data_IF_772791943046
#
_entry.id   IF_772791943046
#
_cell.length_a   1.000
_cell.length_b   1.000
_cell.length_c   1.000
_cell.angle_alpha   90.00
_cell.angle_beta   90.00
_cell.angle_gamma   90.00
#
_symmetry.space_group_name_H-M   'P 1'
#
loop_
_entity.id
_entity.type
_entity.pdbx_description
1 polymer ?
#
# COMPACT_ATOMS: atom_id res chain seq x y z
N UNK A 1 14.39 -11.20 11.72
CA UNK A 1 14.26 -11.04 13.78
C UNK A 1 12.70 -11.32 13.08
N UNK A 2 12.90 -12.78 13.91
CA UNK A 2 11.35 -13.29 14.29
C UNK A 2 10.16 -12.96 14.95
N UNK A 3 9.50 -12.24 15.34
CA UNK A 3 8.51 -11.93 16.49
C UNK A 3 7.68 -13.26 16.99
N UNK A 4 7.89 -13.51 18.08
CA UNK A 4 6.58 -14.37 18.76
C UNK A 4 5.22 -14.01 18.30
N UNK A 5 4.58 -14.67 18.37
CA UNK A 5 2.55 -14.55 18.05
C UNK A 5 2.48 -13.57 19.23
N UNK A 6 2.90 -13.72 20.62
CA UNK A 6 2.09 -12.89 21.74
C UNK A 6 2.92 -11.25 21.44
N UNK A 7 4.24 -11.18 21.33
CA UNK A 7 4.65 -10.01 21.03
C UNK A 7 4.27 -9.16 20.08
N UNK A 8 3.42 -10.00 18.67
CA UNK A 8 3.10 -9.25 17.50
C UNK A 8 1.36 -8.62 18.14
N UNK A 9 0.86 -9.98 19.11
CA UNK A 9 -0.34 -9.65 19.61
C UNK A 9 -0.60 -8.64 20.53
N UNK A 10 0.15 -8.36 21.19
CA UNK A 10 0.65 -7.13 21.85
C UNK A 10 1.10 -5.84 21.03
N UNK A 11 1.25 -5.98 20.36
CA UNK A 11 2.05 -4.49 19.96
C UNK A 11 0.55 -4.31 18.74
N UNK A 12 0.13 -4.79 17.87
CA UNK A 12 -1.47 -4.69 17.25
C UNK A 12 -2.26 -4.27 18.15
N UNK A 13 -2.41 -4.65 19.44
CA UNK A 13 -3.46 -4.60 20.51
C UNK A 13 -3.40 -2.81 20.95
N UNK A 14 -1.54 -2.55 20.69
CA UNK A 14 -1.57 -1.07 21.31
C UNK A 14 -1.65 -0.41 20.13
N UNK A 15 -1.53 -0.69 18.91
CA UNK A 15 -2.03 0.54 17.60
C UNK A 15 -3.04 0.33 17.49
N UNK A 16 -4.17 -0.90 17.66
CA UNK A 16 -5.89 -0.62 17.65
C UNK A 16 -6.26 1.16 18.86
N UNK A 17 -5.58 1.40 19.47
CA UNK A 17 -6.23 2.47 20.82
C UNK A 17 -5.56 3.53 20.16
N UNK A 18 -4.15 3.71 19.64
CA UNK A 18 -3.75 4.69 18.84
C UNK A 18 -4.47 5.70 17.41
N UNK A 19 -4.67 6.70 17.68
CA UNK A 19 -4.91 7.76 16.52
C UNK A 19 -4.15 7.25 15.06
N UNK A 20 -4.82 7.14 14.20
CA UNK A 20 -4.27 6.79 12.59
C UNK A 20 -3.47 8.41 11.83
N UNK A 21 -2.29 8.76 12.94
CA UNK A 21 -1.08 9.91 12.98
C UNK A 21 0.21 9.32 12.88
N UNK A 22 1.54 10.38 12.61
CA UNK A 22 2.77 10.22 12.62
C UNK A 22 2.82 10.14 14.11
N UNK A 23 1.99 10.65 14.85
CA UNK A 23 2.29 10.63 16.47
C UNK A 23 2.58 9.70 17.24
N UNK A 24 1.60 8.50 16.49
CA UNK A 24 1.38 6.74 16.88
C UNK A 24 3.04 6.04 17.07
N UNK A 25 3.56 5.86 16.25
CA UNK A 25 4.50 5.72 15.65
C UNK A 25 5.59 6.22 16.79
N UNK A 26 5.85 7.55 17.45
CA UNK A 26 6.91 7.55 17.92
C UNK A 26 6.15 7.33 19.66
N UNK A 27 5.20 6.85 19.69
CA UNK A 27 4.02 6.42 20.87
C UNK A 27 4.78 4.75 20.55
N UNK A 28 4.91 4.28 19.43
CA UNK A 28 5.26 2.79 19.44
C UNK A 28 6.75 2.71 19.77
N UNK A 29 7.45 3.38 19.38
CA UNK A 29 9.10 3.29 19.91
C UNK A 29 8.90 3.13 20.59
N UNK A 30 8.31 3.74 21.92
CA UNK A 30 8.32 4.48 23.19
C UNK A 30 7.98 3.52 24.17
N UNK A 31 7.34 2.47 23.68
CA UNK A 31 6.27 1.22 24.19
C UNK A 31 7.17 -0.08 23.99
N UNK A 32 7.66 -0.21 22.84
CA UNK A 32 8.08 -1.25 22.59
C UNK A 32 10.07 -1.06 21.91
N UNK A 33 10.94 -0.54 22.46
CA UNK A 33 12.29 0.22 22.68
C UNK A 33 13.04 -1.44 21.80
N UNK A 34 12.72 -2.54 22.51
CA UNK A 34 13.35 -4.07 22.29
C UNK A 34 12.98 -4.57 20.60
N UNK A 35 11.88 -3.83 19.74
CA UNK A 35 11.71 -3.65 18.44
C UNK A 35 12.52 -2.92 17.81
N UNK A 36 12.99 -3.61 16.51
CA UNK A 36 13.68 -2.10 15.59
C UNK A 36 12.41 -1.63 14.64
N UNK A 37 12.64 -0.32 14.49
CA UNK A 37 11.75 0.78 14.34
C UNK A 37 11.58 -0.06 12.63
N UNK A 38 11.97 -0.19 11.91
CA UNK A 38 11.43 -0.57 10.55
C UNK A 38 10.26 -1.89 10.97
N UNK A 39 10.71 -3.22 11.88
CA UNK A 39 9.45 -4.02 12.36
C UNK A 39 7.85 -2.90 13.07
N UNK A 40 8.51 -2.14 13.96
CA UNK A 40 7.13 -1.71 14.47
C UNK A 40 6.73 -0.85 13.08
N UNK A 41 7.24 0.03 12.32
CA UNK A 41 6.96 0.78 11.20
C UNK A 41 5.60 -0.29 9.92
N UNK A 42 6.56 -1.75 10.01
CA UNK A 42 6.32 -2.41 9.13
C UNK A 42 4.52 -3.10 9.66
N UNK A 43 4.97 -3.60 10.74
CA UNK A 43 3.23 -3.89 12.03
C UNK A 43 2.34 -2.88 11.92
N UNK A 44 2.79 -1.48 12.02
CA UNK A 44 1.67 -0.71 11.92
C UNK A 44 1.22 -0.41 10.62
N UNK A 45 2.16 -0.01 9.45
CA UNK A 45 1.31 0.06 8.11
C UNK A 45 0.67 -0.64 7.72
N UNK A 46 0.51 -2.24 8.01
CA UNK A 46 -0.11 -3.16 7.14
C UNK A 46 -1.29 -3.08 8.37
N UNK A 47 -1.37 -2.53 10.22
CA UNK A 47 -2.71 -2.67 10.67
C UNK A 47 -3.39 -1.60 10.39
N UNK A 48 -2.80 -0.47 9.91
CA UNK A 48 -3.56 0.55 9.26
C UNK A 48 -3.86 0.52 7.93
N UNK A 49 -3.67 -0.15 7.03
CA UNK A 49 -3.79 -0.52 6.03
C UNK A 49 -5.28 -1.66 5.56
N UNK A 50 -4.96 -2.44 7.07
CA UNK A 50 -6.33 -3.26 7.29
C UNK A 50 -7.56 -2.29 7.54
N UNK A 51 -7.35 -1.21 8.79
CA UNK A 51 -8.59 -0.34 9.23
C UNK A 51 -8.80 0.47 7.97
N UNK A 52 -8.05 0.94 6.97
CA UNK A 52 -8.68 1.44 6.14
C UNK A 52 -9.37 1.24 5.16
N UNK A 53 -9.25 -0.56 5.13
CA UNK A 53 -9.80 -1.18 4.03
C UNK A 53 -11.63 -1.33 4.94
N UNK A 54 -11.14 -1.95 6.23
CA UNK A 54 -12.60 -1.52 6.74
C UNK A 54 -13.59 -0.43 6.56
N UNK A 55 -12.38 0.92 6.94
CA UNK A 55 -13.41 1.90 7.35
C UNK A 55 -14.02 2.72 6.08
N UNK A 56 -13.54 2.35 4.81
CA UNK A 56 -13.36 3.17 3.18
C UNK A 56 -14.71 3.13 3.16
N UNK A 57 -15.34 2.22 3.04
CA UNK A 57 -16.70 2.46 2.73
C UNK A 57 -17.92 3.61 3.28
N UNK A 58 -17.76 3.87 4.69
CA UNK A 58 -17.92 4.67 5.16
C UNK A 58 -17.74 6.29 4.73
N UNK A 59 -16.40 6.70 4.47
CA UNK A 59 -16.23 7.40 3.81
C UNK A 59 -16.13 7.84 2.48
N UNK A 60 -16.64 6.89 1.62
CA UNK A 60 -16.97 7.46 0.29
C UNK A 60 -18.26 7.54 -0.48
N UNK A 61 -19.35 7.24 0.84
CA UNK A 61 -20.65 7.70 0.39
C UNK A 61 -20.77 9.12 -0.14
N UNK A 62 -21.89 9.62 -0.99
CA UNK A 62 -21.80 10.76 -1.46
C UNK A 62 -22.25 11.46 -0.05
N UNK A 63 -23.22 11.32 0.76
CA UNK A 63 -23.30 12.18 2.02
C UNK A 63 -21.94 12.84 2.71
N UNK A 64 -20.94 11.78 2.87
CA UNK A 64 -19.99 11.86 3.61
C UNK A 64 -19.28 12.25 2.75
N UNK A 65 -18.66 12.20 1.42
CA UNK A 65 -18.13 12.98 0.16
C UNK A 65 -18.53 14.73 0.81
N UNK A 66 -19.67 14.90 0.38
CA UNK A 66 -20.09 16.06 1.04
C UNK A 66 -19.77 17.10 1.66
N UNK A 67 -20.04 16.47 2.48
CA UNK A 67 -19.63 16.70 4.03
C UNK A 67 -18.59 17.05 4.22
N UNK A 68 -17.43 16.36 3.95
CA UNK A 68 -15.81 16.31 3.82
C UNK A 68 -16.00 17.58 2.78
N UNK A 69 -16.45 18.35 1.69
CA UNK A 69 -16.52 19.21 1.34
C UNK A 69 -16.65 20.03 1.55
N UNK A 70 -17.58 20.51 2.05
CA UNK A 70 -18.19 21.60 2.90
C UNK A 70 -17.93 21.91 3.94
N UNK A 71 -17.35 21.25 4.96
CA UNK A 71 -16.10 21.87 6.21
C UNK A 71 -15.27 21.65 5.82
N UNK A 72 -14.53 21.09 4.95
CA UNK A 72 -13.42 21.76 4.16
C UNK A 72 -13.48 23.44 3.68
N UNK A 73 -14.11 23.52 2.41
CA UNK A 73 -14.75 24.79 2.00
C UNK A 73 -14.83 26.25 3.58
N UNK A 74 -15.87 25.76 4.29
CA UNK A 74 -15.93 26.59 5.59
C UNK A 74 -14.71 26.91 6.12
N UNK A 75 -14.04 26.17 6.59
CA UNK A 75 -12.78 26.48 7.58
C UNK A 75 -11.73 26.68 6.30
N UNK A 76 -11.48 27.07 5.15
CA UNK A 76 -10.59 26.95 4.31
C UNK A 76 -10.76 28.76 4.05
N UNK A 77 -12.38 29.04 3.87
CA UNK A 77 -12.73 30.43 4.03
C UNK A 77 -12.49 31.41 5.18
N UNK A 78 -12.02 31.24 6.59
CA UNK A 78 -11.80 31.15 7.62
C UNK A 78 -10.59 31.27 7.73
N UNK A 79 -9.86 30.67 7.58
CA UNK A 79 -8.15 30.49 7.56
C UNK A 79 -7.69 29.60 6.44
N UNK A 80 -7.22 30.11 5.35
CA UNK A 80 -6.61 29.66 3.90
C UNK A 80 -5.39 29.01 4.45
N UNK A 81 -4.88 29.43 5.28
CA UNK A 81 -3.47 29.02 5.74
C UNK A 81 -3.21 27.84 6.58
N UNK A 82 -4.16 27.09 7.43
CA UNK A 82 -4.31 25.87 8.08
C UNK A 82 -4.71 25.14 7.36
N UNK A 83 -3.94 24.02 7.97
CA UNK A 83 -3.81 22.57 6.93
C UNK A 83 -5.13 21.83 7.70
N UNK A 84 -6.09 22.46 7.14
CA UNK A 84 -7.34 21.70 7.00
C UNK A 84 -7.77 20.55 6.53
N UNK A 85 -7.15 19.85 5.75
CA UNK A 85 -7.91 18.61 5.12
C UNK A 85 -7.06 17.61 6.04
N UNK A 86 -5.54 17.96 6.47
CA UNK A 86 -5.27 16.98 7.48
C UNK A 86 -5.29 16.94 8.84
N UNK A 87 -6.28 18.16 9.35
CA UNK A 87 -7.29 17.90 10.44
C UNK A 87 -8.44 17.32 10.31
N UNK A 88 -9.00 17.65 9.16
CA UNK A 88 -10.58 16.41 8.99
C UNK A 88 -9.78 15.22 9.07
N UNK A 89 -8.77 14.55 8.51
CA UNK A 89 -8.20 13.57 8.48
C UNK A 89 -7.97 13.47 9.92
N UNK A 90 -7.17 13.65 10.69
CA UNK A 90 -7.45 13.44 11.80
C UNK A 90 -8.97 13.08 12.93
N UNK A 91 -9.78 14.05 12.96
CA UNK A 91 -10.64 13.76 13.49
C UNK A 91 -11.90 13.02 13.05
N UNK A 92 -11.77 12.51 12.18
CA UNK A 92 -12.45 10.85 11.22
C UNK A 92 -11.35 10.00 11.37
N UNK A 93 -10.19 10.32 12.13
CA UNK A 93 -9.15 8.82 12.19
C UNK A 93 -8.60 8.61 10.37
N UNK A 94 -9.33 8.88 9.36
CA UNK A 94 -9.00 9.30 7.65
C UNK A 94 -7.31 9.48 7.91
N UNK A 95 -7.03 8.49 7.08
CA UNK A 95 -5.66 8.53 5.90
C UNK A 95 -5.51 10.18 5.31
N UNK A 96 -4.40 11.22 5.51
CA UNK A 96 -4.41 12.30 5.34
C UNK A 96 -4.44 11.99 3.56
N UNK A 97 -4.23 11.40 2.40
CA UNK A 97 -3.87 10.85 1.26
C UNK A 97 -5.44 10.54 0.85
N UNK A 98 -6.27 9.96 1.53
CA UNK A 98 -7.41 9.64 0.83
C UNK A 98 -8.37 10.53 1.88
N UNK A 99 -8.42 11.61 2.95
CA UNK A 99 -9.32 12.45 2.90
C UNK A 99 -8.83 13.58 1.96
N UNK A 100 -7.45 13.69 1.34
CA UNK A 100 -6.90 14.75 0.08
C UNK A 100 -8.22 14.05 -0.86
N UNK A 101 -7.90 13.06 -1.60
CA UNK A 101 -8.77 11.94 -2.79
C UNK A 101 -9.80 12.55 -2.19
N UNK A 102 -10.80 12.35 -1.32
CA UNK A 102 -12.26 12.44 -1.06
C UNK A 102 -12.31 13.68 -1.38
N UNK A 103 -11.95 14.66 -1.33
CA UNK A 103 -12.37 16.41 -1.43
C UNK A 103 -11.44 16.70 -2.82
N UNK A 104 -10.85 16.27 -3.46
CA UNK A 104 -10.19 16.47 -4.59
C UNK A 104 -11.52 15.47 -5.77
N UNK A 105 -11.89 14.63 -5.44
CA UNK A 105 -12.88 14.32 -6.24
C UNK A 105 -13.65 14.54 -6.03
N UNK A 106 -14.76 14.98 -5.12
CA UNK A 106 -15.87 16.19 -5.03
C UNK A 106 -15.54 17.50 -5.97
N UNK A 107 -14.83 18.14 -5.49
CA UNK A 107 -14.30 19.68 -6.36
C UNK A 107 -14.32 19.56 -7.61
N UNK A 108 -13.62 18.20 -8.48
CA UNK A 108 -13.72 18.02 -9.88
C UNK A 108 -15.07 17.40 -10.29
N UNK A 109 -15.92 16.68 -9.60
CA UNK A 109 -17.41 16.71 -9.66
C UNK A 109 -17.80 18.04 -9.91
N UNK A 110 -17.81 18.98 -9.16
CA UNK A 110 -18.37 20.09 -9.51
C UNK A 110 -18.28 20.99 -10.23
N UNK A 111 -16.49 20.84 -10.82
CA UNK A 111 -16.32 21.38 -11.86
C UNK A 111 -16.53 21.04 -13.53
N UNK A 112 -16.71 19.87 -13.31
CA UNK A 112 -16.87 18.93 -14.32
C UNK A 112 -18.41 17.95 -14.50
N UNK A 113 -19.39 18.59 -15.32
CA UNK A 113 -20.65 17.43 -14.85
C UNK A 113 -20.69 16.12 -15.05
N UNK A 114 -19.36 15.14 -15.36
CA UNK A 114 -19.40 13.72 -15.93
C UNK A 114 -18.71 13.41 -14.96
N UNK A 115 -18.88 11.88 -14.56
CA UNK A 115 -17.76 11.55 -13.41
C UNK A 115 -16.16 11.47 -14.33
N UNK A 116 -15.28 11.99 -13.10
CA UNK A 116 -14.30 12.28 -12.96
C UNK A 116 -13.11 10.71 -13.29
N UNK A 117 -12.23 10.92 -13.83
CA UNK A 117 -11.66 9.37 -13.94
C UNK A 117 -10.43 9.41 -12.99
N UNK A 118 -10.48 8.14 -12.74
CA UNK A 118 -9.40 7.48 -11.23
C UNK A 118 -7.75 7.44 -11.80
N UNK A 119 -7.76 8.26 -12.85
CA UNK A 119 -6.48 8.19 -13.77
C UNK A 119 -5.72 9.29 -13.37
N UNK A 120 -6.81 10.79 -13.68
CA UNK A 120 -6.48 11.49 -13.30
C UNK A 120 -6.43 12.53 -11.68
N UNK A 121 -7.11 11.99 -11.15
CA UNK A 121 -7.12 11.82 -9.81
C UNK A 121 -6.24 11.35 -9.09
N UNK A 122 -5.45 10.52 -9.52
CA UNK A 122 -4.25 9.79 -9.19
C UNK A 122 -2.72 10.42 -9.90
N UNK A 123 -2.93 11.15 -10.98
CA UNK A 123 -1.79 12.34 -11.66
C UNK A 123 -1.80 13.28 -10.56
N UNK A 124 -3.06 13.62 -10.11
CA UNK A 124 -2.75 14.87 -9.32
C UNK A 124 -2.84 14.84 -7.89
N UNK A 125 -2.43 13.68 -7.21
CA UNK A 125 -2.36 13.51 -5.75
C UNK A 125 -0.75 12.87 -5.94
N UNK A 126 -0.05 12.77 -6.83
CA UNK A 126 1.18 12.48 -6.97
C UNK A 126 2.24 14.09 -7.56
N UNK A 127 0.99 14.74 -8.17
CA UNK A 127 1.73 16.31 -8.58
C UNK A 127 0.67 17.06 -8.70
N UNK A 128 0.68 17.77 -7.10
CA UNK A 128 -0.27 18.45 -6.89
C UNK A 128 0.01 20.22 -7.45
N UNK A 129 0.81 20.08 -8.20
CA UNK A 129 0.51 21.34 -9.14
C UNK A 129 -0.36 21.01 -10.58
N UNK A 130 -1.14 19.75 -10.70
CA UNK A 130 -1.87 20.06 -11.80
C UNK A 130 -3.58 20.62 -11.26
N UNK A 131 -3.90 20.40 -9.56
CA UNK A 131 -4.40 21.11 -9.51
C UNK A 131 -4.69 22.68 -9.60
N UNK A 132 -5.93 22.84 -10.01
CA UNK A 132 -6.32 24.20 -10.66
C UNK A 132 -6.04 25.70 -9.42
N UNK A 133 -7.11 24.80 -8.38
CA UNK A 133 -6.97 25.78 -6.87
C UNK A 133 -6.09 25.52 -6.23
N UNK A 134 -5.20 26.63 -5.97
CA UNK A 134 -3.63 26.75 -5.38
C UNK A 134 -4.21 26.48 -3.59
N UNK A 135 -4.87 27.19 -3.08
CA UNK A 135 -5.11 26.31 -1.86
C UNK A 135 -5.33 24.81 -1.67
N UNK A 136 -6.35 24.45 -2.21
CA UNK A 136 -6.58 22.64 -2.43
C UNK A 136 -5.02 22.47 -3.11
N UNK A 137 -4.59 22.74 -4.14
CA UNK A 137 -3.08 22.26 -4.39
C UNK A 137 -2.30 21.65 -3.06
N UNK A 138 -2.60 23.28 -2.28
CA UNK A 138 -1.30 23.13 -1.34
C UNK A 138 -1.77 22.29 0.15
N UNK A 139 -3.15 22.28 0.17
CA UNK A 139 -3.62 21.02 1.03
C UNK A 139 -2.91 19.71 0.49
N UNK A 140 -3.55 19.42 -0.23
CA UNK A 140 -3.32 18.18 -1.08
C UNK A 140 -1.97 17.56 -0.77
N UNK A 141 -1.21 18.57 -1.06
CA UNK A 141 0.47 18.30 -0.91
C UNK A 141 0.53 18.27 0.55
N UNK A 142 0.25 19.00 1.35
CA UNK A 142 0.27 18.68 2.62
C UNK A 142 -0.44 17.37 3.36
N UNK A 143 -1.23 16.89 2.97
CA UNK A 143 -1.82 15.44 2.97
C UNK A 143 -0.68 14.79 2.80
N UNK A 144 -0.25 14.46 1.09
CA UNK A 144 0.22 13.78 0.72
C UNK A 144 1.90 13.59 1.69
N UNK A 145 2.49 15.16 1.94
CA UNK A 145 3.78 15.05 2.65
C UNK A 145 3.88 14.10 3.76
N UNK A 146 2.15 14.53 4.74
CA UNK A 146 2.02 14.09 5.51
C UNK A 146 1.68 12.32 6.58
N UNK A 147 1.04 11.96 4.79
CA UNK A 147 0.52 10.33 5.12
C UNK A 147 1.93 9.56 5.27
N UNK A 148 1.75 9.13 6.36
CA UNK A 148 2.75 7.69 6.66
C UNK A 148 2.98 6.65 6.64
N UNK A 149 1.36 6.22 5.60
CA UNK A 149 1.45 4.57 5.08
C UNK A 149 0.40 4.17 4.37
N UNK A 150 -0.22 5.35 3.54
CA UNK A 150 -0.76 5.21 2.56
C UNK A 150 -0.78 5.91 1.04
N UNK A 151 -0.01 6.73 1.54
CA UNK A 151 0.24 8.14 0.94
C UNK A 151 1.21 7.34 -0.61
N UNK A 152 1.11 8.29 -1.97
CA UNK A 152 2.44 8.46 -2.93
C UNK A 152 3.52 8.05 -2.73
N UNK A 153 3.69 8.50 -1.73
CA UNK A 153 5.30 8.46 -1.62
C UNK A 153 5.77 7.33 -0.69
N UNK A 154 5.08 6.68 0.23
CA UNK A 154 5.12 5.32 0.66
C UNK A 154 4.59 4.06 -0.43
N UNK A 155 3.88 4.13 -1.52
CA UNK A 155 3.60 3.17 -2.54
C UNK A 155 5.25 3.52 -3.45
N UNK A 156 5.85 4.63 -3.20
CA UNK A 156 7.00 4.79 -4.15
C UNK A 156 8.21 3.75 -3.03
N UNK A 157 8.12 4.48 -1.52
CA UNK A 157 9.20 3.57 -1.18
C UNK A 157 9.07 1.83 -1.08
N UNK A 158 8.03 1.80 -1.03
CA UNK A 158 7.62 -0.12 -1.28
C UNK A 158 8.00 -0.52 -2.21
N UNK A 159 7.44 0.35 -3.51
CA UNK A 159 8.15 -0.01 -4.70
C UNK A 159 9.68 -0.26 -4.87
N UNK A 160 10.06 0.90 -4.40
CA UNK A 160 11.63 0.48 -4.37
C UNK A 160 12.46 -0.42 -3.91
N UNK A 161 11.50 -1.06 -2.72
CA UNK A 161 12.16 -1.97 -1.86
C UNK A 161 11.61 -3.37 -2.46
N UNK A 162 10.65 -3.34 -3.08
CA UNK A 162 10.07 -4.65 -3.75
C UNK A 162 11.38 -4.86 -4.93
N UNK A 163 11.54 -3.80 -5.60
CA UNK A 163 12.46 -3.95 -7.08
C UNK A 163 13.92 -4.04 -6.53
N UNK A 164 14.53 -3.85 -4.99
CA UNK A 164 16.19 -4.14 -4.63
C UNK A 164 15.90 -5.53 -4.19
N UNK A 165 15.03 -6.03 -3.63
CA UNK A 165 15.00 -7.36 -3.27
C UNK A 165 14.66 -8.01 -4.55
N UNK A 166 14.30 -7.98 -5.74
CA UNK A 166 14.12 -8.54 -7.02
C UNK A 166 15.64 -9.04 -7.93
N UNK A 167 16.30 -7.66 -7.58
CA UNK A 167 17.86 -7.29 -8.19
C UNK A 167 18.56 -8.51 -7.49
N UNK A 168 18.37 -8.42 -5.69
CA UNK A 168 19.15 -8.96 -5.46
C UNK A 168 18.87 -10.84 -5.43
N UNK A 169 17.85 -11.09 -5.70
CA UNK A 169 17.16 -12.53 -5.75
C UNK A 169 17.93 -12.63 -7.25
N UNK A 170 18.00 -11.90 -8.28
CA UNK A 170 18.50 -12.39 -9.82
C UNK A 170 20.12 -12.05 -9.34
N UNK A 171 20.73 -11.63 -9.05
CA UNK A 171 22.18 -11.57 -8.28
C UNK A 171 22.13 -13.00 -7.83
N UNK A 172 21.56 -13.58 -6.74
CA UNK A 172 21.70 -14.90 -5.90
C UNK A 172 21.33 -16.25 -7.20
N UNK A 173 20.01 -15.96 -7.99
CA UNK A 173 20.33 -16.76 -9.00
C UNK A 173 21.38 -17.29 -10.10
N UNK A 174 22.18 -16.07 -10.45
CA UNK A 174 23.00 -16.03 -11.09
C UNK A 174 24.24 -16.46 -10.42
N UNK A 175 24.44 -16.01 -9.03
CA UNK A 175 25.25 -16.78 -8.59
C UNK A 175 25.66 -18.28 -8.17
N UNK A 176 24.65 -18.75 -8.25
CA UNK A 176 24.23 -20.14 -7.93
C UNK A 176 23.77 -20.75 -9.46
N UNK A 177 24.25 -20.06 -10.42
CA UNK A 177 24.36 -20.90 -12.18
C UNK A 177 22.97 -20.93 -12.47
N UNK A 178 21.43 -20.95 -11.86
CA UNK A 178 20.64 -21.24 -12.20
C UNK A 178 20.06 -20.72 -13.75
N UNK A 179 19.80 -21.21 -14.52
CA UNK A 179 18.49 -20.66 -15.67
C UNK A 179 17.55 -20.32 -15.42
N UNK A 180 17.33 -19.04 -16.00
CA UNK A 180 15.47 -18.43 -15.37
C UNK A 180 15.35 -17.56 -16.24
N UNK A 181 13.77 -17.28 -16.47
CA UNK A 181 12.94 -16.22 -16.90
C UNK A 181 12.35 -15.31 -16.47
N UNK A 182 13.02 -13.85 -16.83
CA UNK A 182 12.31 -12.83 -15.87
C UNK A 182 10.92 -12.32 -15.98
N UNK A 183 10.17 -11.73 -15.71
CA UNK A 183 8.94 -11.00 -15.33
C UNK A 183 8.59 -10.66 -17.18
N UNK A 184 9.14 -9.49 -17.44
CA UNK A 184 9.63 -8.91 -19.23
C UNK A 184 9.08 -9.91 -19.52
N UNK A 185 10.41 -11.04 -19.76
CA UNK A 185 10.72 -11.82 -20.72
C UNK A 185 9.29 -12.90 -21.05
N UNK A 186 8.98 -12.85 -20.28
CA UNK A 186 7.58 -13.57 -20.41
C UNK A 186 6.09 -12.99 -20.47
N UNK A 187 5.93 -11.69 -20.28
CA UNK A 187 5.41 -10.85 -20.82
C UNK A 187 5.37 -10.75 -22.21
N UNK A 188 6.98 -10.52 -22.84
CA UNK A 188 7.00 -10.32 -24.29
C UNK A 188 6.73 -11.69 -24.60
N UNK A 189 6.93 -12.78 -24.45
CA UNK A 189 6.34 -14.47 -24.73
C UNK A 189 4.80 -14.67 -24.23
N UNK A 190 4.05 -13.99 -24.61
CA UNK A 190 2.52 -13.44 -24.06
C UNK A 190 1.67 -14.11 -23.08
N UNK A 191 2.78 -14.80 -21.77
CA UNK A 191 1.97 -15.31 -20.39
C UNK A 191 1.91 -14.90 -19.91
N UNK A 192 0.32 -14.83 -19.27
CA UNK A 192 -0.89 -14.07 -19.08
C UNK A 192 -0.45 -14.14 -17.40
N UNK A 193 -0.06 -15.17 -16.94
CA UNK A 193 0.81 -14.64 -15.59
C UNK A 193 2.40 -14.67 -15.43
N UNK A 194 2.95 -13.88 -14.68
CA UNK A 194 4.27 -13.81 -15.14
C UNK A 194 4.96 -14.02 -13.54
N UNK A 195 4.92 -14.99 -12.60
CA UNK A 195 6.20 -14.71 -11.75
C UNK A 195 7.37 -14.06 -12.10
N UNK A 196 7.92 -13.52 -10.76
CA UNK A 196 9.03 -12.76 -11.05
C UNK A 196 10.05 -13.13 -11.81
N UNK A 197 10.51 -14.82 -11.52
CA UNK A 197 11.44 -15.62 -12.24
C UNK A 197 10.86 -17.44 -12.19
N UNK A 198 11.00 -17.61 -13.65
CA UNK A 198 10.89 -19.02 -14.07
C UNK A 198 11.73 -19.51 -14.12
N UNK A 199 12.25 -20.41 -13.41
CA UNK A 199 13.22 -21.43 -13.45
C UNK A 199 13.97 -22.44 -14.97
N UNK A 200 14.08 -22.27 -15.19
CA UNK A 200 14.04 -22.79 -17.04
C UNK A 200 14.17 -24.60 -16.35
N UNK A 201 15.12 -24.73 -15.43
CA UNK A 201 15.65 -26.41 -14.90
C UNK A 201 15.11 -25.87 -13.09
N UNK A 202 13.83 -26.74 -13.06
CA UNK A 202 13.75 -26.73 -11.95
C UNK A 202 14.45 -27.65 -10.68
N UNK A 203 14.44 -26.84 -9.52
CA UNK A 203 15.42 -27.41 -8.39
C UNK A 203 14.68 -27.94 -7.36
N UNK A 204 15.33 -29.16 -6.59
CA UNK A 204 14.93 -29.72 -5.50
C UNK A 204 15.75 -28.90 -4.18
N UNK A 205 14.53 -28.24 -3.24
CA UNK A 205 14.96 -27.77 -2.27
C UNK A 205 14.27 -28.50 -1.19
N UNK A 206 15.03 -28.43 -0.55
CA UNK A 206 14.22 -29.30 0.90
C UNK A 206 13.28 -30.39 0.97
N UNK A 207 13.40 -31.52 -0.05
CA UNK A 207 12.88 -31.71 -0.95
C UNK A 207 11.07 -31.78 -1.54
N UNK A 208 11.10 -30.08 -2.07
CA UNK A 208 10.38 -29.37 -2.85
C UNK A 208 11.40 -28.90 -3.84
N UNK A 209 10.13 -29.63 -5.07
CA UNK A 209 10.45 -28.96 -6.49
C UNK A 209 10.16 -27.70 -6.83
N UNK A 210 11.30 -26.81 -6.99
CA UNK A 210 10.64 -25.23 -7.27
C UNK A 210 10.75 -25.19 -8.44
N UNK A 211 9.89 -24.39 -9.58
CA UNK A 211 9.84 -24.11 -10.94
C UNK A 211 9.79 -22.67 -11.14
N UNK A 212 9.47 -22.00 -10.02
CA UNK A 212 8.62 -20.70 -10.17
C UNK A 212 8.83 -19.93 -9.00
N UNK A 213 9.86 -18.37 -8.85
CA UNK A 213 9.80 -17.83 -7.66
C UNK A 213 9.29 -16.72 -7.79
N UNK A 214 8.58 -16.25 -6.76
CA UNK A 214 7.51 -15.05 -6.30
C UNK A 214 8.44 -13.93 -5.08
N UNK A 215 9.20 -13.15 -5.56
CA UNK A 215 9.40 -12.26 -4.52
C UNK A 215 8.53 -11.73 -3.64
N UNK A 216 8.63 -11.51 -2.60
CA UNK A 216 7.86 -10.76 -2.47
C UNK A 216 8.29 -9.48 -0.27
N UNK A 217 8.53 -8.72 -0.25
CA UNK A 217 9.24 -7.58 -0.09
C UNK A 217 8.22 -6.95 1.11
N UNK A 218 7.49 -7.52 2.10
CA UNK A 218 6.33 -6.96 2.53
C UNK A 218 6.66 -7.60 3.97
N UNK A 219 5.50 -6.67 4.66
CA UNK A 219 5.75 -7.58 6.13
C UNK A 219 4.62 -9.09 6.32
N UNK A 220 5.15 -10.27 6.23
CA UNK A 220 4.27 -11.14 6.48
C UNK A 220 3.59 -11.57 7.45
N UNK A 221 2.52 -11.52 7.43
CA UNK A 221 1.82 -11.71 8.37
C UNK A 221 0.55 -12.98 7.92
N UNK A 222 -0.19 -13.94 9.17
CA UNK A 222 -1.31 -14.88 8.54
C UNK A 222 -1.98 -14.97 7.75
N UNK A 223 -2.76 -13.57 7.10
CA UNK A 223 -3.56 -12.87 6.63
C UNK A 223 -3.17 -12.40 5.28
N UNK A 224 -2.11 -11.73 4.92
CA UNK A 224 -1.47 -11.68 3.68
C UNK A 224 -0.54 -12.91 2.88
N UNK A 225 -0.11 -14.03 4.03
CA UNK A 225 -0.16 -15.15 3.47
C UNK A 225 -1.19 -16.07 3.22
N UNK A 226 -2.22 -15.68 3.63
CA UNK A 226 -3.29 -16.84 3.46
C UNK A 226 -4.23 -15.92 2.17
N UNK A 227 -4.22 -14.61 1.68
CA UNK A 227 -4.84 -14.23 0.63
C UNK A 227 -3.58 -14.09 -0.67
N UNK A 228 -1.98 -14.18 -0.29
CA UNK A 228 -1.22 -14.76 -1.34
C UNK A 228 -1.47 -15.89 -1.98
N UNK A 229 -1.69 -16.83 -1.07
CA UNK A 229 -1.64 -18.49 -1.55
C UNK A 229 -2.96 -18.46 -2.36
N UNK A 230 -3.76 -17.54 -1.75
CA UNK A 230 -5.92 -17.79 -2.59
C UNK A 230 -5.44 -16.80 -4.05
N UNK A 231 -4.74 -16.20 -4.28
CA UNK A 231 -4.91 -15.43 -5.16
C UNK A 231 -3.67 -15.53 -6.46
N UNK A 232 -2.67 -15.56 -6.21
CA UNK A 232 -1.31 -16.08 -6.92
C UNK A 232 -1.36 -17.53 -6.72
N UNK A 233 -0.99 -18.45 -5.73
CA UNK A 233 -0.49 -19.78 -5.50
C UNK A 233 -1.41 -21.03 -6.06
N UNK A 234 -2.79 -20.74 -6.13
CA UNK A 234 -4.01 -21.90 -6.43
C UNK A 234 -3.79 -21.35 -7.97
N UNK A 235 -3.48 -20.50 -8.52
CA UNK A 235 -3.72 -20.46 -9.95
C UNK A 235 -2.16 -21.43 -11.01
N UNK A 236 -0.95 -21.13 -10.06
CA UNK A 236 -0.10 -21.84 -10.61
C UNK A 236 -0.32 -23.18 -9.92
N UNK A 237 -0.57 -23.71 -9.17
CA UNK A 237 -1.13 -25.06 -8.91
C UNK A 237 -2.19 -25.67 -9.34
N UNK A 238 -3.28 -25.23 -10.28
CA UNK A 238 -3.80 -25.93 -11.11
C UNK A 238 -3.58 -25.88 -12.46
N UNK A 239 -2.40 -25.01 -13.17
CA UNK A 239 -1.42 -25.15 -14.04
C UNK A 239 -0.73 -26.46 -14.38
N UNK A 240 -0.37 -26.86 -13.35
CA UNK A 240 0.91 -27.86 -12.86
C UNK A 240 0.91 -29.13 -13.06
N UNK A 241 -0.78 -28.89 -12.45
CA UNK A 241 -1.58 -30.30 -13.16
C UNK A 241 -2.03 -30.68 -14.38
N UNK A 242 -2.22 -29.68 -14.87
CA UNK A 242 -2.60 -29.78 -16.37
C UNK A 242 -2.12 -30.49 -17.41
N UNK A 243 -0.95 -30.61 -17.15
CA UNK A 243 0.35 -31.35 -17.88
C UNK A 243 0.83 -32.56 -17.38
N UNK A 244 0.07 -33.25 -16.21
CA UNK A 244 0.23 -34.42 -16.13
C UNK A 244 -0.97 -35.46 -16.48
N UNK A 245 -1.69 -35.37 -17.34
CA UNK A 245 -2.57 -36.38 -17.93
C UNK A 245 -1.54 -37.37 -19.24
N UNK A 246 -1.25 -37.97 -19.08
CA UNK A 246 -1.26 -39.64 -19.47
C UNK A 246 -2.29 -40.13 -19.38
#
# INVERSE_FOLDING_TARGET
MILSKAQYDEIVKFITVLSCSRQSLEKLKLRFPSQSQCTLLSIFSQEYQKWMKRTHANHHTPEAMETYYQRYHSRVMENSSAPVLLELANEVDLSPALMARIVLERFLQDQESVSVSKVVINSMLRDTSLIPDRTLANQVFQCTLNDCCYGPLVDCIKHSIGHEHEVLLREKLLEHQLAFLEEDQLRDKGYDKTPDFILEVPVAVEGHIIHWIESKASFGDESSHRAYLQEQFWSYWNRTKAVLRH
#
